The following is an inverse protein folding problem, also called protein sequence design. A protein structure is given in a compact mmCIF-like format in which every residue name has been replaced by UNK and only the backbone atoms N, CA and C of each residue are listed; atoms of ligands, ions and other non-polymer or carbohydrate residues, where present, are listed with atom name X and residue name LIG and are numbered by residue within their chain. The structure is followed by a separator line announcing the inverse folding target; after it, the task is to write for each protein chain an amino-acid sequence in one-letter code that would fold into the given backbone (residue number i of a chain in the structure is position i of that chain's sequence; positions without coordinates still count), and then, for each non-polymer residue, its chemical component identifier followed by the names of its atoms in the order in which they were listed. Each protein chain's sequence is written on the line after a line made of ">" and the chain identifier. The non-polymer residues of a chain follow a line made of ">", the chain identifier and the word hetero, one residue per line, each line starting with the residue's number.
data_IF_348869676434
#
_entry.id   IF_348869676434
#
_cell.length_a   1.000
_cell.length_b   1.000
_cell.length_c   1.000
_cell.angle_alpha   90.00
_cell.angle_beta   90.00
_cell.angle_gamma   90.00
#
_symmetry.space_group_name_H-M   'P 1'
#
loop_
_entity.id
_entity.type
_entity.pdbx_description
1 polymer ?
#
# COMPACT_ATOMS: atom_id res chain seq x y z
N UNK A 1 -8.83 -5.05 32.21
CA UNK A 1 -7.68 -5.43 31.75
C UNK A 1 -7.46 -3.83 30.47
N UNK A 2 -6.65 -3.10 30.92
CA UNK A 2 -7.10 -1.44 29.87
C UNK A 2 -5.67 -1.57 29.14
N UNK A 3 -6.29 -1.57 27.49
CA UNK A 3 -5.75 -0.53 26.36
C UNK A 3 -6.26 -0.07 26.37
N UNK A 4 -5.48 1.50 26.89
CA UNK A 4 -5.66 3.45 26.47
C UNK A 4 -4.92 2.89 25.58
N UNK A 5 -5.19 2.62 24.14
CA UNK A 5 -5.09 3.73 22.80
C UNK A 5 -4.44 4.75 22.79
N UNK A 6 -3.19 5.23 22.66
CA UNK A 6 -2.71 6.38 22.78
C UNK A 6 -2.69 7.28 21.53
N UNK A 7 -2.88 8.55 21.90
CA UNK A 7 -3.44 9.37 20.16
C UNK A 7 -2.94 9.01 19.18
N UNK A 8 -3.14 8.49 18.32
CA UNK A 8 -2.77 7.50 16.69
C UNK A 8 -2.39 8.44 16.32
N UNK A 9 -1.58 9.34 16.70
CA UNK A 9 -0.48 10.37 15.18
C UNK A 9 -0.53 9.13 14.29
N UNK A 10 -1.75 8.98 13.20
CA UNK A 10 -2.00 7.75 12.47
C UNK A 10 -0.83 8.11 11.23
N UNK A 11 0.83 7.10 11.56
CA UNK A 11 1.94 7.26 10.67
C UNK A 11 1.32 6.89 9.18
N UNK A 12 1.84 7.34 8.36
CA UNK A 12 2.25 7.11 7.10
C UNK A 12 2.69 5.75 6.62
N UNK A 13 2.06 4.78 6.02
CA UNK A 13 2.56 3.64 5.21
C UNK A 13 3.16 4.19 3.87
N UNK A 14 4.07 4.59 3.10
CA UNK A 14 3.96 4.76 2.04
C UNK A 14 4.37 3.53 1.01
N UNK A 15 3.82 2.33 0.24
CA UNK A 15 4.07 1.81 -0.51
C UNK A 15 4.71 2.21 -2.31
N UNK A 16 5.95 1.42 -2.02
CA UNK A 16 6.92 1.82 -3.27
C UNK A 16 6.68 0.19 -3.92
N UNK A 17 5.92 0.26 -4.78
CA UNK A 17 5.68 -1.57 -5.23
C UNK A 17 5.81 -1.11 -6.50
N UNK A 18 6.15 -2.14 -8.29
CA UNK A 18 5.05 -2.22 -9.15
C UNK A 18 3.69 -2.18 -9.31
N UNK A 19 2.82 -1.69 -10.03
CA UNK A 19 1.44 -2.18 -10.90
C UNK A 19 1.45 -2.88 -11.48
N UNK A 20 0.01 -3.46 -11.92
CA UNK A 20 0.16 -4.37 -12.62
C UNK A 20 -0.28 -5.93 -12.44
N UNK A 21 -0.08 -6.73 -13.92
CA UNK A 21 0.24 -7.76 -14.01
C UNK A 21 1.23 -8.29 -14.39
N UNK A 22 2.77 -8.68 -13.52
CA UNK A 22 3.92 -9.28 -14.38
C UNK A 22 3.83 -10.71 -14.28
N UNK A 23 4.12 -10.37 -15.85
CA UNK A 23 4.14 -11.89 -16.30
C UNK A 23 5.86 -12.50 -15.88
N UNK A 24 5.51 -13.43 -15.18
CA UNK A 24 6.93 -13.93 -14.73
C UNK A 24 7.52 -15.05 -15.51
N UNK A 25 8.17 -14.40 -16.76
CA UNK A 25 8.88 -15.39 -17.60
C UNK A 25 9.34 -16.52 -17.60
N UNK A 26 9.59 -17.01 -16.04
CA UNK A 26 10.88 -18.13 -15.84
C UNK A 26 9.76 -18.91 -15.35
N UNK A 27 8.82 -18.75 -14.78
CA UNK A 27 7.80 -19.63 -14.22
C UNK A 27 6.42 -19.44 -15.03
N UNK A 28 6.13 -18.92 -16.06
CA UNK A 28 4.75 -18.51 -17.30
C UNK A 28 3.53 -18.20 -15.82
N UNK A 29 3.69 -17.74 -14.94
CA UNK A 29 2.73 -17.12 -13.98
C UNK A 29 2.48 -15.85 -14.10
N UNK A 30 1.26 -15.27 -14.18
CA UNK A 30 1.15 -13.95 -14.05
C UNK A 30 1.04 -13.32 -12.55
N UNK A 31 2.01 -12.29 -11.92
CA UNK A 31 1.90 -12.07 -11.08
C UNK A 31 0.89 -10.59 -10.97
N UNK A 32 -0.18 -10.91 -10.26
CA UNK A 32 -1.16 -9.75 -9.93
C UNK A 32 -0.38 -8.86 -9.08
N UNK A 33 -0.01 -7.89 -8.75
CA UNK A 33 0.70 -7.11 -7.85
C UNK A 33 -0.19 -6.04 -7.25
N UNK A 34 -1.42 -5.76 -8.22
CA UNK A 34 -2.84 -4.62 -7.48
C UNK A 34 -3.37 -6.06 -6.76
N UNK A 35 -3.57 -7.31 -7.42
CA UNK A 35 -4.54 -8.21 -6.23
C UNK A 35 -3.45 -8.30 -4.85
N UNK A 36 -2.22 -8.25 -5.15
CA UNK A 36 -1.03 -8.43 -3.98
C UNK A 36 -1.15 -7.29 -2.98
N UNK A 37 -1.51 -5.68 -3.10
CA UNK A 37 -1.77 -4.70 -2.75
C UNK A 37 -3.10 -4.68 -1.97
N UNK A 38 -4.02 -4.86 -2.97
CA UNK A 38 -5.61 -4.82 -2.43
C UNK A 38 -5.82 -6.02 -1.45
N UNK A 39 -5.64 -6.99 -1.46
CA UNK A 39 -5.64 -7.87 -0.76
C UNK A 39 -4.15 -8.25 0.58
N UNK A 40 -3.40 -7.84 0.61
CA UNK A 40 -2.44 -8.22 1.84
C UNK A 40 -1.73 -6.65 2.13
N UNK A 41 -0.88 -6.56 1.57
CA UNK A 41 -0.34 -5.02 2.06
C UNK A 41 -1.10 -4.00 2.48
N UNK A 42 -2.32 -3.47 2.21
CA UNK A 42 -3.28 -2.39 2.23
C UNK A 42 -3.97 -3.00 3.95
N UNK A 43 -4.27 -3.52 3.96
CA UNK A 43 -5.56 -4.98 4.38
C UNK A 43 -4.49 -4.82 6.03
N UNK A 44 -3.13 -5.18 5.96
CA UNK A 44 -1.88 -5.42 6.98
C UNK A 44 -2.03 -3.90 7.50
N UNK A 45 -1.21 -3.08 6.69
CA UNK A 45 -1.27 -1.91 7.07
C UNK A 45 -2.10 -0.89 7.94
N UNK A 46 -3.75 -0.94 7.59
CA UNK A 46 -4.44 -0.72 8.20
C UNK A 46 -5.07 -1.18 9.96
N UNK A 47 -4.75 -2.88 9.65
CA UNK A 47 -4.86 -3.66 10.67
C UNK A 47 -4.02 -2.75 11.88
N UNK A 48 -2.49 -2.24 11.13
CA UNK A 48 -1.69 -2.17 12.08
C UNK A 48 -1.95 -0.66 12.74
N UNK A 49 -2.99 -0.23 12.13
CA UNK A 49 -3.41 1.35 12.50
C UNK A 49 -3.00 2.44 11.58
N UNK A 50 -2.07 2.08 10.32
CA UNK A 50 -1.41 3.38 9.77
C UNK A 50 -2.27 3.35 8.59
N UNK A 51 -2.05 4.76 8.22
CA UNK A 51 -2.65 5.01 6.61
C UNK A 51 -1.86 4.55 5.45
N UNK A 52 -2.11 3.53 4.69
CA UNK A 52 -2.06 3.10 3.55
C UNK A 52 -1.73 3.94 2.40
N UNK A 53 -0.66 4.30 1.84
CA UNK A 53 -0.53 4.99 0.54
C UNK A 53 0.51 4.44 -0.57
N UNK A 54 -0.38 3.98 -2.07
CA UNK A 54 0.74 3.71 -2.92
C UNK A 54 1.12 4.83 -3.75
N UNK A 55 2.51 4.92 -4.19
CA UNK A 55 2.98 5.61 -4.85
C UNK A 55 2.62 6.25 -6.17
N UNK A 56 1.81 5.14 -6.81
CA UNK A 56 0.59 5.72 -7.89
C UNK A 56 -0.43 6.28 -7.77
N UNK A 57 -0.99 6.13 -6.59
CA UNK A 57 -2.25 7.05 -6.21
C UNK A 57 -1.76 8.48 -5.48
N UNK A 58 -0.40 8.78 -5.15
CA UNK A 58 0.13 9.74 -5.21
C UNK A 58 0.05 10.61 -6.77
N UNK A 59 -1.14 11.43 -7.17
CA UNK A 59 -1.04 12.38 -8.15
C UNK A 59 -0.18 13.49 -7.50
N UNK A 60 1.30 13.74 -8.17
CA UNK A 60 1.64 14.73 -8.22
C UNK A 60 0.86 15.95 -9.16
N UNK A 61 0.18 16.87 -8.10
CA UNK A 61 -0.68 18.19 -8.68
C UNK A 61 0.41 18.63 -9.49
N UNK A 62 0.87 18.73 -10.67
CA UNK A 62 1.19 19.77 -11.66
C UNK A 62 0.44 20.70 -11.72
N UNK A 63 0.57 21.34 -10.48
CA UNK A 63 0.86 23.28 -10.62
C UNK A 63 1.96 23.56 -9.83
N UNK A 64 2.55 23.76 -10.71
CA UNK A 64 3.88 24.28 -10.18
C UNK A 64 3.27 25.91 -10.25
N UNK A 65 3.58 26.66 -9.49
CA UNK A 65 3.67 28.26 -9.56
C UNK A 65 4.92 28.73 -9.82
#
# INVERSE_FOLDING_TARGET
>A
MSTVNPPQTRGTCFVVMGFGKKTDFETGRVLDLDASYQNLIKPAVEAAGLKCVRADEIVHSGLID
#
